data_IF_427798592979
#
_entry.id   IF_427798592979
#
_cell.length_a   1.000
_cell.length_b   1.000
_cell.length_c   1.000
_cell.angle_alpha   90.00
_cell.angle_beta   90.00
_cell.angle_gamma   90.00
#
_symmetry.space_group_name_H-M   'P 1'
#
loop_
_entity.id
_entity.type
_entity.pdbx_description
1 polymer ?
#
# COMPACT_ATOMS: atom_id res chain seq x y z
N UNK A 1 -34.98 22.82 31.77
CA UNK A 1 -33.97 21.26 31.69
C UNK A 1 -33.06 22.64 31.97
N UNK A 2 -32.35 20.52 32.01
CA UNK A 2 -30.76 21.47 32.29
C UNK A 2 -29.80 21.10 30.66
N UNK A 3 -29.08 22.35 30.17
CA UNK A 3 -28.14 22.30 29.08
C UNK A 3 -27.35 20.60 28.88
N UNK A 4 -27.00 20.33 29.75
CA UNK A 4 -26.60 18.42 30.08
C UNK A 4 -27.84 17.54 29.28
N UNK A 5 -28.99 17.67 29.37
CA UNK A 5 -29.96 17.32 29.28
C UNK A 5 -30.06 17.22 27.26
N UNK A 6 -30.50 18.34 26.95
CA UNK A 6 -30.56 18.97 25.71
C UNK A 6 -29.02 18.29 24.64
N UNK A 7 -27.84 18.46 25.25
CA UNK A 7 -26.63 17.88 24.93
C UNK A 7 -26.43 16.55 24.33
N UNK A 8 -27.45 15.54 26.20
CA UNK A 8 -27.65 14.22 26.01
C UNK A 8 -28.76 14.07 24.64
N UNK A 9 -29.81 14.65 24.22
CA UNK A 9 -30.51 14.25 23.57
C UNK A 9 -30.22 14.67 22.22
N UNK A 10 -29.10 15.77 21.85
CA UNK A 10 -28.59 15.59 20.05
C UNK A 10 -27.65 14.21 20.06
N UNK A 11 -26.65 13.93 21.19
CA UNK A 11 -26.06 12.43 21.57
C UNK A 11 -26.96 11.38 21.44
N UNK A 12 -27.74 11.17 21.44
CA UNK A 12 -28.94 10.02 21.44
C UNK A 12 -29.11 9.95 20.41
N UNK A 13 -29.72 11.29 19.28
CA UNK A 13 -30.29 11.14 18.37
C UNK A 13 -28.95 10.67 17.12
N UNK A 14 -27.87 11.51 17.13
CA UNK A 14 -26.69 10.59 16.46
C UNK A 14 -26.26 9.35 16.82
N UNK A 15 -26.72 8.93 18.17
CA UNK A 15 -26.58 7.65 18.73
C UNK A 15 -27.23 6.42 17.47
N UNK A 16 -28.50 7.38 17.35
CA UNK A 16 -29.52 6.20 17.05
C UNK A 16 -28.99 5.81 15.26
N UNK A 17 -28.69 7.19 14.92
CA UNK A 17 -28.43 6.92 13.40
C UNK A 17 -27.32 6.33 12.98
N UNK A 18 -26.06 6.26 13.75
CA UNK A 18 -25.07 5.80 13.91
C UNK A 18 -25.58 4.36 13.39
N UNK A 19 -26.27 3.57 14.79
CA UNK A 19 -26.13 2.13 15.11
C UNK A 19 -27.32 1.67 13.81
N UNK A 20 -28.40 2.46 13.42
CA UNK A 20 -29.09 1.98 12.41
C UNK A 20 -27.91 1.75 11.11
N UNK A 21 -27.18 2.58 11.04
CA UNK A 21 -26.92 2.39 9.52
C UNK A 21 -25.40 1.31 10.11
N UNK A 22 -25.05 1.15 10.87
CA UNK A 22 -24.10 0.04 11.11
C UNK A 22 -24.60 -1.64 11.25
N UNK A 23 -25.81 -1.70 11.75
CA UNK A 23 -26.20 -2.66 12.19
C UNK A 23 -25.90 -3.22 13.46
N UNK A 24 -25.19 -2.52 13.95
CA UNK A 24 -24.61 -2.80 15.73
C UNK A 24 -25.72 -2.48 17.09
N UNK A 25 -24.69 -3.56 17.84
CA UNK A 25 -26.05 -3.25 19.21
C UNK A 25 -25.53 -1.73 19.89
N UNK A 26 -26.45 -0.92 20.45
CA UNK A 26 -26.11 0.00 21.07
C UNK A 26 -24.79 0.27 22.16
N UNK A 27 -24.27 -1.14 23.20
CA UNK A 27 -23.86 -0.96 24.14
C UNK A 27 -22.01 -1.93 23.63
N UNK A 28 -21.79 -1.79 22.74
CA UNK A 28 -20.98 -2.69 21.83
C UNK A 28 -19.39 -2.32 22.28
N UNK A 29 -19.24 -1.02 21.97
CA UNK A 29 -18.33 -0.12 22.24
C UNK A 29 -18.16 1.39 22.18
N UNK A 30 -18.68 1.85 23.21
CA UNK A 30 -18.85 3.72 23.71
C UNK A 30 -17.51 4.03 23.33
N UNK A 31 -16.36 3.40 23.66
CA UNK A 31 -15.40 4.22 23.57
C UNK A 31 -14.93 4.49 22.23
N UNK A 32 -15.46 3.75 21.35
CA UNK A 32 -15.23 3.60 19.99
C UNK A 32 -16.16 4.91 18.46
N UNK A 33 -16.62 5.31 19.18
CA UNK A 33 -17.56 5.45 18.46
C UNK A 33 -17.04 7.35 17.75
N UNK A 34 -16.07 7.66 18.54
CA UNK A 34 -15.45 8.87 17.54
C UNK A 34 -14.76 8.33 16.75
N UNK A 35 -14.01 7.24 16.65
CA UNK A 35 -13.16 6.74 15.62
C UNK A 35 -14.16 6.11 15.00
N UNK A 36 -15.28 5.44 14.98
CA UNK A 36 -15.95 5.05 14.01
C UNK A 36 -16.50 6.14 13.02
N UNK A 37 -17.18 7.67 13.68
CA UNK A 37 -17.49 8.43 12.77
C UNK A 37 -16.50 8.92 12.03
N UNK A 38 -14.97 9.13 12.75
CA UNK A 38 -14.23 9.61 11.98
C UNK A 38 -13.61 8.62 10.73
N UNK A 39 -14.48 7.34 10.13
CA UNK A 39 -14.23 6.82 9.08
C UNK A 39 -15.48 7.01 8.44
N UNK A 40 -16.32 7.69 8.44
CA UNK A 40 -17.23 8.45 7.27
C UNK A 40 -16.49 9.02 6.52
N UNK A 41 -17.27 9.24 5.13
CA UNK A 41 -16.54 9.97 4.02
C UNK A 41 -17.11 11.37 4.82
N UNK A 42 -16.86 12.37 3.94
CA UNK A 42 -16.98 13.44 4.39
C UNK A 42 -18.61 13.79 4.57
N UNK A 43 -19.21 13.08 3.35
CA UNK A 43 -20.62 13.01 2.76
C UNK A 43 -21.39 12.78 3.66
N UNK A 44 -21.26 11.42 3.99
CA UNK A 44 -21.80 10.62 4.94
C UNK A 44 -21.94 11.13 6.36
N UNK A 45 -20.63 11.67 7.05
CA UNK A 45 -20.73 12.12 8.41
C UNK A 45 -21.08 13.80 8.08
N UNK A 46 -21.66 14.42 7.12
CA UNK A 46 -22.88 15.63 6.89
C UNK A 46 -23.91 15.50 7.18
N UNK A 47 -24.36 14.46 6.51
CA UNK A 47 -25.68 13.58 6.50
C UNK A 47 -25.93 13.44 8.08
N UNK A 48 -25.46 12.23 8.43
CA UNK A 48 -25.96 11.73 9.29
C UNK A 48 -25.60 13.17 11.07
N UNK A 49 -24.89 13.76 10.48
CA UNK A 49 -24.88 15.02 11.37
C UNK A 49 -25.98 16.34 11.30
N UNK A 50 -26.44 16.35 10.09
CA UNK A 50 -27.49 17.01 9.48
C UNK A 50 -28.28 16.44 10.13
N UNK A 51 -28.72 15.03 10.23
CA UNK A 51 -30.05 14.16 10.17
C UNK A 51 -30.24 14.27 11.40
N UNK A 52 -29.12 14.43 12.35
CA UNK A 52 -28.88 13.96 14.01
C UNK A 52 -29.21 15.54 14.70
N UNK A 53 -29.49 16.76 13.90
CA UNK A 53 -29.50 18.36 14.04
C UNK A 53 -30.39 18.21 15.22
N UNK A 54 -30.80 19.14 15.89
CA UNK A 54 -32.22 19.68 16.14
C UNK A 54 -32.49 21.26 17.11
N UNK A 55 -33.49 21.20 16.96
CA UNK A 55 -33.34 23.12 17.70
C UNK A 55 -33.46 23.46 19.23
N UNK A 56 -32.61 23.91 19.34
CA UNK A 56 -32.78 24.53 20.55
C UNK A 56 -33.23 25.91 21.17
N UNK A 57 -33.88 25.97 22.47
CA UNK A 57 -33.62 27.61 23.13
C UNK A 57 -32.30 28.29 23.28
N UNK A 58 -32.90 29.31 22.93
CA UNK A 58 -31.36 30.31 22.38
C UNK A 58 -30.40 30.09 23.52
N UNK A 59 -30.77 30.46 25.08
CA UNK A 59 -30.16 30.37 25.66
C UNK A 59 -29.08 29.14 26.25
N UNK A 60 -29.98 27.94 26.16
CA UNK A 60 -29.32 26.76 25.80
C UNK A 60 -28.41 26.37 24.98
N UNK A 61 -28.58 27.20 23.75
CA UNK A 61 -27.48 27.22 22.55
C UNK A 61 -26.57 28.10 22.42
N UNK A 62 -26.71 29.01 23.27
CA UNK A 62 -25.03 29.37 23.65
C UNK A 62 -24.32 29.43 24.24
N UNK A 63 -24.64 28.85 25.53
CA UNK A 63 -24.25 27.93 26.45
C UNK A 63 -23.42 26.85 25.86
N UNK A 64 -23.93 25.90 25.28
CA UNK A 64 -23.35 24.53 24.44
C UNK A 64 -22.28 25.05 23.40
N UNK A 65 -22.35 25.97 22.68
CA UNK A 65 -21.73 26.25 21.65
C UNK A 65 -20.51 27.39 22.40
N UNK A 66 -20.20 28.11 23.42
CA UNK A 66 -19.29 28.74 23.88
C UNK A 66 -18.55 27.55 24.40
N UNK A 67 -19.06 26.43 25.11
CA UNK A 67 -18.50 25.46 25.41
C UNK A 67 -18.00 24.65 24.31
N UNK A 68 -17.81 24.84 23.28
CA UNK A 68 -17.92 24.38 21.14
C UNK A 68 -18.23 22.72 21.94
N UNK A 69 -19.32 22.33 22.12
CA UNK A 69 -20.04 20.74 22.38
C UNK A 69 -21.39 21.09 21.36
N UNK A 70 -21.73 22.27 20.88
CA UNK A 70 -22.59 21.85 19.69
C UNK A 70 -21.99 23.56 18.39
N UNK A 71 -22.59 22.95 17.21
CA UNK A 71 -21.93 24.02 16.01
C UNK A 71 -23.36 24.36 15.72
N UNK A 72 -23.79 25.34 14.98
CA UNK A 72 -24.99 26.34 14.47
C UNK A 72 -24.90 25.34 13.11
N UNK A 73 -25.81 25.06 12.13
CA UNK A 73 -25.65 24.65 11.01
C UNK A 73 -26.38 25.68 10.21
N UNK A 74 -25.72 25.85 8.83
CA UNK A 74 -26.46 26.68 7.71
C UNK A 74 -28.01 25.89 7.36
N UNK A 75 -29.13 27.10 7.77
CA UNK A 75 -30.36 26.62 7.82
C UNK A 75 -30.94 27.65 7.29
N UNK A 76 -32.48 28.72 6.49
CA UNK A 76 -33.27 29.26 6.25
C UNK A 76 -33.84 29.89 7.03
N UNK A 77 -34.66 28.97 8.02
CA UNK A 77 -35.60 29.32 8.62
C UNK A 77 -35.59 28.96 9.63
N UNK A 78 -35.07 28.07 10.93
CA UNK A 78 -35.29 27.81 12.15
C UNK A 78 -33.57 26.94 12.55
N UNK A 79 -32.87 27.61 13.47
CA UNK A 79 -30.95 27.66 13.98
C UNK A 79 -31.74 26.04 14.36
N UNK A 80 -30.88 24.92 13.89
CA UNK A 80 -30.17 23.94 13.91
C UNK A 80 -28.88 23.54 14.03
N UNK A 81 -28.90 22.75 15.74
CA UNK A 81 -27.46 22.69 16.14
C UNK A 81 -27.13 21.24 15.77
N UNK A 82 -25.86 20.79 15.40
CA UNK A 82 -25.02 19.74 15.40
C UNK A 82 -24.30 19.47 16.59
N UNK A 83 -24.27 18.20 17.47
CA UNK A 83 -22.81 17.84 17.97
C UNK A 83 -21.62 17.85 17.55
N UNK A 84 -20.67 18.14 18.60
CA UNK A 84 -19.17 18.33 17.90
C UNK A 84 -18.81 17.11 18.87
N UNK A 85 -17.57 16.59 18.11
CA UNK A 85 -16.67 15.36 18.26
C UNK A 85 -16.81 15.64 20.18
N UNK A 86 -16.37 16.98 20.38
CA UNK A 86 -16.02 17.47 21.84
C UNK A 86 -17.55 17.47 22.62
N UNK A 87 -18.37 17.33 22.13
CA UNK A 87 -19.95 17.62 22.99
C UNK A 87 -19.81 15.68 22.92
N UNK A 88 -19.84 14.78 21.69
CA UNK A 88 -19.80 13.70 21.71
C UNK A 88 -18.94 13.00 23.01
N UNK A 89 -17.20 13.45 23.18
CA UNK A 89 -17.05 13.03 23.86
C UNK A 89 -17.20 13.24 25.41
N UNK A 90 -18.08 14.39 25.88
CA UNK A 90 -18.56 14.62 26.41
C UNK A 90 -20.11 13.89 27.47
N UNK A 91 -20.78 13.42 26.32
CA UNK A 91 -21.54 12.75 26.73
C UNK A 91 -21.04 11.21 26.73
N UNK A 92 -20.36 10.89 26.00
CA UNK A 92 -20.13 9.15 26.67
C UNK A 92 -18.83 9.49 28.18
N UNK A 93 -18.35 10.28 28.51
CA UNK A 93 -17.46 10.54 29.85
C UNK A 93 -18.87 9.92 30.72
N UNK A 94 -19.98 11.33 30.54
CA UNK A 94 -21.16 11.45 31.42
C UNK A 94 -22.10 10.10 31.89
N UNK A 95 -22.52 9.50 30.61
CA UNK A 95 -23.56 8.43 30.08
C UNK A 95 -22.93 7.02 30.23
N UNK A 96 -21.25 7.29 29.83
CA UNK A 96 -20.70 5.82 30.25
C UNK A 96 -19.87 5.49 30.96
N UNK A 97 -19.31 6.81 31.58
CA UNK A 97 -18.04 6.87 32.30
C UNK A 97 -16.99 6.50 31.93
N UNK A 98 -16.70 6.69 30.43
CA UNK A 98 -15.46 6.84 29.65
C UNK A 98 -14.64 7.89 29.63
N UNK A 99 -13.88 7.76 30.72
CA UNK A 99 -12.90 9.42 30.22
C UNK A 99 -12.46 9.99 28.92
N UNK A 100 -12.32 11.14 28.74
CA UNK A 100 -11.55 11.66 27.49
C UNK A 100 -9.88 11.16 27.51
N UNK A 101 -9.76 10.17 28.31
CA UNK A 101 -8.16 9.63 28.48
C UNK A 101 -8.88 8.34 27.57
N UNK A 102 -9.41 7.79 28.11
CA UNK A 102 -9.84 6.44 27.51
C UNK A 102 -10.30 6.60 26.08
N UNK A 103 -10.87 7.72 26.11
CA UNK A 103 -11.82 7.80 24.60
C UNK A 103 -10.31 7.94 22.81
N UNK A 104 -9.93 8.82 23.91
CA UNK A 104 -8.59 9.22 23.09
C UNK A 104 -7.22 8.04 22.75
N UNK A 105 -7.16 7.40 24.05
CA UNK A 105 -6.13 5.96 23.72
C UNK A 105 -7.17 5.19 23.00
N UNK A 106 -8.32 4.58 23.01
CA UNK A 106 -8.85 4.11 22.28
C UNK A 106 -9.10 4.15 20.41
N UNK A 107 -8.86 5.67 20.20
CA UNK A 107 -8.69 5.71 19.04
C UNK A 107 -7.83 6.06 18.25
N UNK A 108 -6.86 5.93 19.34
CA UNK A 108 -4.86 5.71 19.25
C UNK A 108 -4.90 4.34 18.47
N UNK A 109 -5.40 3.59 19.70
CA UNK A 109 -4.92 2.46 19.28
C UNK A 109 -5.37 1.43 17.95
N UNK A 110 -6.50 2.29 17.94
CA UNK A 110 -7.49 1.86 16.50
C UNK A 110 -6.77 2.08 15.42
N UNK A 111 -6.13 3.35 15.14
CA UNK A 111 -5.55 4.24 14.21
C UNK A 111 -4.43 2.95 14.17
N UNK A 112 -3.42 2.54 14.93
CA UNK A 112 -2.17 1.82 15.23
C UNK A 112 -2.62 0.53 14.72
N UNK A 113 -3.91 0.25 15.20
CA UNK A 113 -4.35 -1.91 14.56
C UNK A 113 -4.37 -1.24 12.78
N UNK A 114 -5.22 -0.52 12.27
CA UNK A 114 -5.22 -0.20 10.69
C UNK A 114 -4.16 -0.27 10.21
N UNK A 115 -3.03 0.54 11.04
CA UNK A 115 -1.15 0.66 10.64
C UNK A 115 -0.90 -0.61 10.79
N UNK A 116 -1.30 -1.60 9.65
CA UNK A 116 -0.27 -2.80 9.34
C UNK A 116 1.03 -1.97 8.66
N UNK A 117 1.96 -2.20 10.03
CA UNK A 117 3.23 -2.70 9.48
C UNK A 117 3.14 -4.50 9.01
N UNK A 118 2.79 -4.50 8.24
CA UNK A 118 2.42 -6.25 7.71
C UNK A 118 4.18 -6.81 7.87
N UNK A 119 3.70 -7.88 8.35
CA UNK A 119 5.00 -8.55 8.31
C UNK A 119 5.70 -8.47 7.26
N UNK A 120 6.74 -8.52 6.57
CA UNK A 120 7.42 -7.94 5.63
C UNK A 120 6.93 -9.12 4.90
N UNK A 121 5.73 -9.22 3.92
CA UNK A 121 5.40 -10.21 3.25
C UNK A 121 6.65 -11.07 2.59
N UNK A 122 7.08 -11.71 2.79
CA UNK A 122 7.90 -12.45 1.71
C UNK A 122 7.69 -12.12 0.52
N UNK A 123 8.80 -12.26 -0.69
CA UNK A 123 8.41 -12.15 -1.86
C UNK A 123 8.47 -13.42 -2.52
N UNK A 124 7.07 -14.44 -2.86
CA UNK A 124 7.21 -15.67 -3.85
C UNK A 124 8.64 -15.61 -5.19
N UNK A 125 9.29 -16.55 -4.98
CA UNK A 125 10.00 -17.03 -6.28
C UNK A 125 9.61 -16.54 -7.57
N UNK A 126 8.50 -16.04 -7.73
CA UNK A 126 7.91 -15.73 -9.56
C UNK A 126 7.67 -14.10 -8.99
N UNK A 127 7.52 -13.13 -7.88
CA UNK A 127 7.57 -11.90 -7.92
C UNK A 127 9.10 -11.65 -7.83
N UNK A 128 9.97 -12.36 -7.41
CA UNK A 128 11.56 -12.19 -7.23
C UNK A 128 11.84 -12.33 -8.77
N UNK A 129 11.65 -13.47 -9.77
CA UNK A 129 12.30 -13.46 -11.28
C UNK A 129 11.25 -12.69 -12.04
N UNK A 130 10.61 -11.95 -11.45
CA UNK A 130 10.40 -10.93 -12.17
C UNK A 130 10.20 -9.56 -12.32
N UNK A 131 10.16 -9.21 -10.76
CA UNK A 131 11.48 -7.58 -10.71
C UNK A 131 12.55 -7.69 -10.89
N UNK A 132 13.22 -8.95 -10.47
CA UNK A 132 14.77 -8.91 -11.07
C UNK A 132 15.28 -9.05 -12.87
N UNK A 133 14.15 -9.96 -13.75
CA UNK A 133 14.16 -9.39 -15.19
C UNK A 133 13.89 -8.32 -15.46
N UNK A 134 12.80 -7.43 -15.24
CA UNK A 134 12.55 -6.37 -15.58
C UNK A 134 13.58 -5.19 -15.16
N UNK A 135 14.13 -5.45 -14.19
CA UNK A 135 15.41 -4.49 -13.60
C UNK A 135 16.70 -4.91 -14.43
N UNK A 136 17.09 -6.13 -14.87
CA UNK A 136 17.86 -6.14 -15.63
C UNK A 136 17.65 -6.07 -17.52
N UNK A 137 16.26 -5.87 -17.90
CA UNK A 137 15.87 -5.24 -18.63
C UNK A 137 15.91 -4.03 -18.56
N UNK A 138 16.05 -3.10 -18.03
CA UNK A 138 16.28 -1.52 -17.17
C UNK A 138 14.89 -0.97 -17.88
N UNK A 139 13.74 -1.65 -17.70
CA UNK A 139 11.99 -1.41 -17.27
C UNK A 139 11.83 -0.64 -16.30
N UNK A 140 12.23 0.62 -16.51
CA UNK A 140 12.38 1.59 -15.40
C UNK A 140 11.34 2.89 -15.66
N UNK A 141 10.32 2.39 -16.86
CA UNK A 141 9.20 4.13 -16.97
C UNK A 141 8.12 3.21 -17.80
N UNK A 142 7.42 4.10 -18.00
CA UNK A 142 6.21 3.17 -18.86
C UNK A 142 6.98 3.91 -20.55
N UNK A 143 7.93 4.29 -20.63
CA UNK A 143 8.35 4.28 -21.96
C UNK A 143 9.08 3.46 -22.43
N UNK A 144 9.75 2.81 -21.21
CA UNK A 144 10.42 1.54 -21.25
C UNK A 144 9.99 0.32 -20.84
N UNK A 145 8.80 -0.12 -20.68
CA UNK A 145 7.55 -1.22 -20.45
C UNK A 145 8.35 -2.45 -21.67
N UNK A 146 8.00 -3.20 -20.94
CA UNK A 146 8.18 -4.91 -21.54
C UNK A 146 6.15 -4.94 -22.03
N UNK A 147 6.21 -4.44 -23.44
CA UNK A 147 4.55 -5.22 -23.78
C UNK A 147 4.45 -6.26 -24.08
N UNK A 148 3.65 -7.19 -23.83
CA UNK A 148 3.53 -8.45 -24.04
C UNK A 148 2.48 -8.36 -25.00
N UNK A 149 2.17 -7.60 -25.96
CA UNK A 149 0.79 -7.05 -26.96
C UNK A 149 1.26 -8.20 -28.68
N UNK A 150 2.86 -8.79 -28.34
CA UNK A 150 3.20 -9.39 -29.71
C UNK A 150 3.86 -10.76 -29.26
N UNK A 151 3.84 -11.35 -30.06
CA UNK A 151 4.20 -12.97 -30.03
C UNK A 151 6.21 -12.86 -29.67
N UNK A 152 6.66 -12.26 -30.54
CA UNK A 152 8.37 -12.19 -30.52
C UNK A 152 8.41 -11.66 -29.40
N UNK A 153 8.27 -10.34 -28.41
CA UNK A 153 8.22 -9.93 -27.49
C UNK A 153 7.89 -11.29 -26.17
N UNK A 154 6.90 -11.83 -26.09
CA UNK A 154 6.46 -12.86 -25.00
C UNK A 154 8.12 -14.55 -25.47
N UNK A 155 8.03 -14.45 -26.86
CA UNK A 155 9.00 -15.44 -26.53
C UNK A 155 10.71 -15.00 -26.34
N UNK A 156 10.59 -13.57 -26.24
CA UNK A 156 11.47 -13.12 -25.48
C UNK A 156 11.79 -13.64 -24.26
N UNK A 157 10.74 -12.88 -23.62
CA UNK A 157 11.08 -12.47 -21.78
C UNK A 157 10.74 -13.94 -21.68
N UNK A 158 10.41 -15.14 -22.53
CA UNK A 158 10.10 -16.53 -21.83
C UNK A 158 11.22 -17.15 -21.68
N UNK A 159 12.30 -16.64 -22.77
CA UNK A 159 13.86 -16.99 -22.58
C UNK A 159 14.32 -16.76 -21.79
N UNK A 160 13.99 -15.04 -21.68
CA UNK A 160 15.10 -14.75 -20.39
C UNK A 160 14.47 -15.21 -19.12
N UNK A 161 13.09 -14.88 -19.20
CA UNK A 161 12.75 -15.85 -17.80
C UNK A 161 13.58 -17.14 -17.44
N UNK A 162 13.72 -18.08 -18.17
CA UNK A 162 14.42 -19.08 -18.39
C UNK A 162 15.81 -19.47 -17.95
N UNK A 163 16.68 -18.18 -18.27
CA UNK A 163 17.93 -17.99 -18.11
C UNK A 163 18.00 -17.25 -16.83
N UNK A 164 17.22 -16.37 -16.59
CA UNK A 164 17.48 -15.83 -15.03
C UNK A 164 17.02 -16.88 -13.68
N UNK A 165 15.44 -17.26 -14.36
CA UNK A 165 15.64 -18.65 -13.31
C UNK A 165 16.72 -19.39 -13.23
N UNK A 166 17.54 -20.15 -13.97
CA UNK A 166 18.55 -20.94 -14.18
C UNK A 166 19.79 -20.09 -13.21
N UNK A 167 19.90 -18.82 -13.85
CA UNK A 167 20.87 -18.04 -12.56
C UNK A 167 20.52 -18.56 -11.35
N UNK A 168 19.30 -17.69 -11.09
CA UNK A 168 18.80 -17.82 -9.58
C UNK A 168 18.67 -19.27 -8.59
N UNK A 169 18.86 -20.15 -9.79
CA UNK A 169 18.97 -21.24 -8.85
C UNK A 169 20.39 -21.84 -9.06
N UNK A 170 20.94 -21.64 -9.47
CA UNK A 170 22.54 -21.65 -9.36
C UNK A 170 23.11 -21.27 -7.79
N UNK A 171 22.59 -19.97 -8.06
CA UNK A 171 23.44 -19.51 -6.50
C UNK A 171 21.98 -19.47 -5.40
N UNK A 172 20.88 -20.78 -5.36
CA UNK A 172 20.37 -21.24 -4.60
C UNK A 172 19.26 -19.38 -3.85
N UNK A 173 19.03 -18.95 -4.79
CA UNK A 173 18.36 -17.50 -4.62
C UNK A 173 16.79 -17.93 -4.65
N UNK A 174 16.82 -18.79 -5.73
CA UNK A 174 15.30 -19.84 -6.12
C UNK A 174 16.08 -21.35 -5.70
N UNK A 175 14.60 -21.69 -5.09
CA UNK A 175 14.84 -23.25 -4.80
C UNK A 175 14.90 -24.28 -6.24
N UNK A 176 15.76 -24.62 -6.76
CA UNK A 176 15.85 -26.10 -7.64
C UNK A 176 14.85 -26.34 -8.34
N UNK A 177 13.80 -26.94 -7.30
CA UNK A 177 12.33 -27.11 -7.67
C UNK A 177 11.31 -26.29 -8.41
N UNK A 178 11.33 -25.24 -8.05
CA UNK A 178 10.66 -24.40 -9.33
C UNK A 178 11.00 -24.33 -10.69
N UNK A 179 9.95 -24.36 -11.09
CA UNK A 179 9.58 -24.16 -12.55
C UNK A 179 8.61 -23.01 -13.29
N UNK A 180 9.12 -23.10 -14.59
CA UNK A 180 8.21 -21.60 -14.97
C UNK A 180 6.81 -22.76 -15.18
N UNK A 181 5.84 -22.11 -14.71
CA UNK A 181 4.35 -22.97 -14.90
C UNK A 181 3.97 -23.61 -16.79
N UNK A 182 3.65 -24.76 -16.43
CA UNK A 182 3.08 -25.44 -17.56
C UNK A 182 1.66 -24.66 -18.11
N UNK A 183 1.52 -24.25 -19.01
CA UNK A 183 0.31 -23.11 -19.30
C UNK A 183 -0.14 -23.84 -20.98
N UNK A 184 -1.38 -23.71 -20.92
CA UNK A 184 -2.54 -24.19 -21.81
C UNK A 184 -3.46 -23.21 -23.07
N UNK A 185 -3.22 -23.27 -24.46
CA UNK A 185 -3.75 -22.33 -25.26
C UNK A 185 -3.00 -21.20 -25.78
N UNK A 186 -1.53 -21.55 -26.34
CA UNK A 186 -0.61 -20.22 -26.84
C UNK A 186 -0.55 -19.34 -25.97
N UNK A 187 -0.62 -19.35 -24.89
CA UNK A 187 -0.26 -18.30 -23.45
C UNK A 187 0.92 -18.73 -23.16
N UNK A 188 2.05 -17.81 -23.24
CA UNK A 188 3.74 -18.13 -22.60
C UNK A 188 4.08 -18.25 -21.33
N UNK A 189 4.65 -18.67 -20.54
CA UNK A 189 4.90 -19.23 -19.03
C UNK A 189 4.97 -17.93 -18.42
N UNK A 190 5.51 -17.14 -18.94
CA UNK A 190 6.57 -15.41 -18.66
C UNK A 190 4.74 -14.76 -18.56
N UNK A 191 4.09 -14.98 -19.31
CA UNK A 191 3.16 -14.46 -20.03
C UNK A 191 2.43 -14.52 -18.83
N UNK A 192 1.62 -15.42 -18.39
CA UNK A 192 0.85 -16.64 -17.48
C UNK A 192 1.42 -16.06 -15.76
N UNK A 193 2.82 -15.31 -15.51
CA UNK A 193 3.44 -15.45 -14.58
C UNK A 193 3.34 -13.67 -14.53
N UNK A 194 3.50 -12.85 -15.42
CA UNK A 194 3.39 -11.41 -15.08
C UNK A 194 1.81 -11.34 -15.04
N UNK A 195 0.58 -11.49 -15.69
CA UNK A 195 -0.53 -11.62 -15.00
C UNK A 195 -1.04 -11.89 -13.96
N UNK A 196 -0.38 -12.93 -13.22
CA UNK A 196 -0.68 -13.06 -11.77
C UNK A 196 -0.48 -12.43 -10.77
N UNK A 197 0.83 -11.54 -10.89
CA UNK A 197 1.48 -10.31 -9.99
C UNK A 197 0.62 -9.15 -9.69
N UNK A 198 -0.89 -9.81 -9.45
CA UNK A 198 -1.74 -8.63 -8.54
C UNK A 198 -1.46 -7.82 -7.64
N UNK A 199 -1.12 -8.61 -6.52
CA UNK A 199 -1.03 -8.08 -5.53
C UNK A 199 0.54 -7.07 -5.73
N UNK A 200 1.32 -8.00 -6.10
CA UNK A 200 3.02 -7.21 -6.60
C UNK A 200 2.96 -5.60 -6.49
N UNK A 201 1.87 -5.08 -7.24
CA UNK A 201 1.71 -3.32 -7.36
C UNK A 201 1.92 -3.20 -5.67
N UNK A 202 0.73 -3.69 -4.79
CA UNK A 202 1.20 -2.82 -3.22
C UNK A 202 1.86 -3.24 -2.37
N UNK A 203 2.37 -4.52 -2.70
CA UNK A 203 3.72 -5.17 -2.21
C UNK A 203 5.15 -4.18 -1.99
N UNK A 204 4.95 -3.37 -3.52
CA UNK A 204 6.45 -2.86 -3.76
C UNK A 204 6.16 -1.36 -3.63
N UNK A 205 4.68 -0.82 -2.93
CA UNK A 205 4.30 0.43 -3.16
C UNK A 205 4.14 1.14 -4.74
N UNK A 206 3.80 0.22 -5.68
CA UNK A 206 3.68 0.79 -6.53
C UNK A 206 4.77 1.16 -7.25
N UNK A 207 5.96 0.23 -7.09
CA UNK A 207 7.21 0.54 -8.09
C UNK A 207 6.78 -0.78 -8.97
N UNK A 208 6.70 -1.68 -8.76
CA UNK A 208 5.73 -2.44 -10.18
C UNK A 208 4.75 -2.15 -10.42
N UNK A 209 4.63 -1.84 -11.54
CA UNK A 209 3.39 -1.57 -12.42
C UNK A 209 3.08 -2.22 -13.45
N UNK A 210 2.15 -2.08 -14.14
CA UNK A 210 1.61 -1.91 -15.46
C UNK A 210 0.48 -1.31 -16.47
N UNK A 211 0.53 -1.51 -17.38
CA UNK A 211 0.03 -0.34 -18.30
C UNK A 211 -1.25 -1.30 -18.67
N UNK A 212 -1.46 -0.16 -19.29
CA UNK A 212 -3.35 -0.76 -19.59
C UNK A 212 -3.15 -2.34 -21.02
N UNK A 213 -2.63 -2.13 -21.68
CA UNK A 213 -1.31 -2.12 -23.18
C UNK A 213 -0.70 -3.72 -22.96
N UNK A 214 -1.09 -4.32 -21.47
CA UNK A 214 -0.04 -5.44 -20.66
C UNK A 214 1.72 -5.17 -20.98
N UNK A 215 1.87 -3.55 -20.79
CA UNK A 215 2.83 -3.91 -20.20
C UNK A 215 3.13 -3.21 -18.65
N UNK A 216 4.69 -3.82 -18.70
CA UNK A 216 5.46 -3.78 -17.26
C UNK A 216 6.68 -3.11 -17.33
N UNK A 217 6.47 -2.76 -15.95
CA UNK A 217 7.68 -1.69 -15.34
C UNK A 217 8.29 -1.72 -14.38
N UNK A 218 9.23 -1.03 -13.99
CA UNK A 218 9.31 -0.59 -12.26
C UNK A 218 9.65 0.93 -12.13
N UNK A 219 8.64 1.42 -11.98
CA UNK A 219 8.76 2.98 -11.80
C UNK A 219 9.70 3.57 -10.80
N UNK A 220 11.11 3.72 -11.51
CA UNK A 220 12.24 4.15 -10.58
C UNK A 220 12.98 5.32 -11.18
N UNK A 221 12.19 5.57 -11.99
CA UNK A 221 12.71 6.92 -12.68
C UNK A 221 11.87 8.53 -11.98
N UNK A 222 12.32 9.17 -11.63
CA UNK A 222 11.74 10.59 -11.49
C UNK A 222 12.60 11.72 -12.35
N UNK A 223 11.81 12.69 -12.67
CA UNK A 223 12.10 13.53 -13.61
C UNK A 223 13.25 13.11 -14.42
N UNK A 224 13.58 12.39 -15.00
CA UNK A 224 14.68 11.76 -15.87
C UNK A 224 16.11 11.32 -15.24
N UNK A 225 15.69 11.16 -13.57
CA UNK A 225 16.47 10.84 -12.65
C UNK A 225 16.52 9.29 -12.14
N UNK A 226 17.19 8.68 -12.07
CA UNK A 226 17.06 7.61 -11.19
C UNK A 226 16.76 7.29 -9.52
N UNK A 227 15.65 7.04 -9.03
CA UNK A 227 15.27 6.82 -7.83
C UNK A 227 16.22 5.67 -6.69
N UNK A 228 17.08 6.10 -6.09
CA UNK A 228 17.61 5.55 -5.70
C UNK A 228 17.28 4.52 -4.73
N UNK A 229 16.40 5.43 -3.89
CA UNK A 229 15.53 4.89 -2.47
C UNK A 229 14.89 3.49 -3.18
N UNK A 230 14.27 4.07 -4.47
CA UNK A 230 13.20 2.70 -4.86
C UNK A 230 14.00 1.55 -5.30
N UNK A 231 15.03 1.79 -5.91
CA UNK A 231 15.89 0.54 -6.59
C UNK A 231 16.51 -0.59 -5.25
N UNK A 232 16.72 0.70 -4.19
CA UNK A 232 17.37 -0.08 -3.10
C UNK A 232 16.42 -0.57 -2.47
N UNK A 233 15.11 -0.65 -2.01
CA UNK A 233 13.86 -1.24 -1.62
C UNK A 233 13.84 -2.26 -2.37
N UNK A 234 13.78 -2.22 -3.71
CA UNK A 234 13.24 -3.55 -5.11
C UNK A 234 14.58 -4.70 -4.20
N UNK A 235 15.65 -4.36 -3.93
CA UNK A 235 16.85 -4.96 -4.37
C UNK A 235 16.91 -5.61 -2.93
N UNK A 236 16.60 -5.30 -1.62
CA UNK A 236 16.28 -5.40 -0.71
C UNK A 236 15.04 -6.68 -0.39
N UNK A 237 14.47 -6.56 -0.73
CA UNK A 237 13.06 -7.41 -1.50
C UNK A 237 13.25 -8.63 -2.36
N UNK A 238 14.31 -8.69 -3.14
CA UNK A 238 15.04 -9.42 -3.42
C UNK A 238 15.99 -10.38 -3.11
N UNK A 239 16.78 -9.37 -2.08
CA UNK A 239 17.92 -9.88 -1.09
C UNK A 239 17.67 -10.28 0.03
N UNK A 240 16.55 -10.61 0.35
CA UNK A 240 16.22 -10.48 1.83
C UNK A 240 17.15 -10.72 2.72
N UNK A 241 18.44 -11.26 2.75
CA UNK A 241 19.69 -12.16 3.61
C UNK A 241 20.61 -12.47 2.61
N UNK A 242 21.86 -12.15 3.45
CA UNK A 242 23.42 -12.03 3.36
C UNK A 242 23.26 -13.86 3.44
N UNK A 243 24.03 -14.30 2.34
CA UNK A 243 24.57 -16.13 2.45
C UNK A 243 26.16 -15.57 2.45
N UNK A 244 27.21 -15.99 3.17
CA UNK A 244 28.65 -15.58 2.71
C UNK A 244 29.47 -16.63 2.08
N UNK A 245 28.63 -17.80 1.84
CA UNK A 245 29.24 -18.86 0.68
C UNK A 245 28.09 -18.42 -0.93
N UNK A 246 28.05 -17.05 -0.68
CA UNK A 246 27.37 -16.67 -2.42
C UNK A 246 28.12 -15.88 -2.70
N UNK A 247 29.01 -16.06 -3.99
CA UNK A 247 29.88 -15.01 -5.03
C UNK A 247 28.80 -13.85 -5.47
N UNK A 248 28.23 -12.89 -4.68
CA UNK A 248 27.84 -12.04 -5.51
C UNK A 248 27.79 -11.21 -6.71
N UNK A 249 29.38 -11.27 -6.67
CA UNK A 249 30.18 -10.88 -7.56
C UNK A 249 29.82 -11.35 -9.07
N UNK A 250 29.93 -12.96 -9.46
CA UNK A 250 29.53 -13.76 -10.04
C UNK A 250 28.19 -13.71 -10.23
N UNK A 251 27.22 -13.26 -9.40
CA UNK A 251 25.65 -13.38 -9.62
C UNK A 251 25.61 -12.20 -10.44
N UNK A 252 25.82 -10.85 -10.20
CA UNK A 252 26.01 -9.91 -10.78
C UNK A 252 26.27 -10.10 -12.60
N UNK A 253 27.64 -10.70 -12.44
CA UNK A 253 28.22 -10.97 -13.93
C UNK A 253 26.96 -11.94 -15.22
N UNK A 254 26.77 -12.79 -14.08
CA UNK A 254 25.92 -13.74 -15.26
C UNK A 254 24.68 -12.60 -15.42
N UNK A 255 24.17 -12.36 -14.20
CA UNK A 255 22.51 -11.37 -14.72
C UNK A 255 22.77 -10.24 -15.71
N UNK A 256 24.00 -9.43 -15.79
CA UNK A 256 24.58 -8.51 -16.75
C UNK A 256 24.69 -9.22 -18.23
N UNK A 257 25.28 -10.20 -17.87
CA UNK A 257 25.27 -11.06 -19.44
C UNK A 257 24.26 -11.12 -19.75
N UNK A 258 23.13 -11.87 -19.17
CA UNK A 258 21.96 -11.78 -19.61
C UNK A 258 21.19 -10.69 -20.12
N UNK A 259 21.36 -9.67 -19.15
CA UNK A 259 20.75 -8.11 -19.60
C UNK A 259 21.21 -7.79 -21.09
N UNK A 260 22.61 -7.76 -21.09
CA UNK A 260 23.46 -7.42 -22.54
C UNK A 260 23.44 -8.25 -23.83
N UNK A 261 22.53 -9.28 -23.45
CA UNK A 261 22.03 -10.31 -25.01
C UNK A 261 20.67 -9.71 -25.17
N UNK A 262 20.32 -9.61 -24.33
CA UNK A 262 18.53 -8.87 -24.60
C UNK A 262 17.87 -7.83 -24.60
N UNK A 263 18.85 -6.87 -23.87
CA UNK A 263 18.13 -5.83 -23.38
C UNK A 263 17.56 -4.71 -24.71
N UNK A 264 18.05 -4.64 -26.12
CA UNK A 264 17.98 -4.21 -27.11
C UNK A 264 16.85 -5.15 -28.02
N UNK A 265 16.19 -6.16 -27.83
CA UNK A 265 15.30 -7.44 -27.96
C UNK A 265 13.87 -7.11 -28.80
N UNK A 266 13.50 -5.98 -27.39
CA UNK A 266 12.38 -6.13 -27.25
C UNK A 266 11.68 -4.83 -28.18
N UNK A 267 10.55 -4.66 -28.68
CA UNK A 267 10.21 -3.40 -29.75
C UNK A 267 9.76 -2.67 -29.18
N UNK A 268 9.20 -1.38 -29.70
CA UNK A 268 8.59 -0.39 -28.82
C UNK A 268 8.89 0.03 -28.02
N UNK A 269 10.10 0.28 -27.43
CA UNK A 269 10.55 0.57 -26.11
C UNK A 269 11.82 1.90 -26.29
N UNK A 270 12.18 2.67 -25.53
CA UNK A 270 12.75 3.74 -25.37
C UNK A 270 13.48 3.55 -23.80
N UNK A 271 14.89 3.19 -23.93
CA UNK A 271 15.73 3.04 -22.90
C UNK A 271 16.19 4.05 -22.62
N UNK A 272 16.28 4.72 -21.27
CA UNK A 272 17.35 5.82 -21.13
C UNK A 272 18.76 5.07 -20.80
N UNK A 273 19.68 5.77 -21.88
CA UNK A 273 21.56 4.94 -21.34
C UNK A 273 22.03 5.44 -19.83
N UNK A 274 21.81 6.91 -19.54
CA UNK A 274 21.88 6.69 -18.40
C UNK A 274 21.25 6.60 -17.21
N UNK A 275 20.15 6.28 -17.07
CA UNK A 275 19.38 5.37 -16.07
C UNK A 275 19.85 3.99 -16.04
N UNK A 276 20.25 3.30 -17.56
CA UNK A 276 20.72 1.92 -17.35
C UNK A 276 22.17 1.83 -17.04
N UNK A 277 23.02 2.71 -17.19
CA UNK A 277 24.55 2.69 -16.37
C UNK A 277 24.29 3.02 -15.08
N UNK A 278 23.11 3.71 -14.34
CA UNK A 278 23.25 4.10 -12.83
C UNK A 278 22.58 2.74 -12.01
N UNK A 279 21.78 2.18 -13.12
CA UNK A 279 20.93 1.07 -12.55
C UNK A 279 21.98 -0.21 -12.23
N UNK A 280 22.76 -0.46 -13.20
CA UNK A 280 23.98 -1.24 -13.45
C UNK A 280 24.66 -1.40 -12.44
N UNK A 281 25.43 0.21 -12.04
CA UNK A 281 26.09 0.15 -11.22
C UNK A 281 25.96 0.53 -9.46
N UNK A 282 24.65 0.44 -9.82
CA UNK A 282 23.66 0.36 -8.42
C UNK A 282 23.46 -0.84 -7.53
N UNK A 283 22.93 -1.64 -9.20
CA UNK A 283 22.95 -3.06 -8.71
C UNK A 283 24.48 -3.63 -8.50
N UNK A 284 25.29 -3.18 -8.55
CA UNK A 284 26.91 -4.22 -8.71
C UNK A 284 27.16 -3.70 -7.36
N UNK A 285 27.31 -1.76 -6.91
CA UNK A 285 27.37 -1.48 -5.88
C UNK A 285 26.73 -1.95 -4.77
N UNK A 286 25.40 -2.29 -4.62
CA UNK A 286 24.44 -2.99 -3.72
C UNK A 286 25.12 -4.73 -3.24
N UNK A 287 25.64 -5.03 -4.21
CA UNK A 287 26.03 -6.44 -3.86
C UNK A 287 27.43 -6.16 -3.10
N UNK A 288 28.23 -5.72 -3.46
CA UNK A 288 29.91 -5.09 -2.82
C UNK A 288 29.54 -4.52 -1.54
N UNK A 289 28.73 -3.38 -1.28
CA UNK A 289 28.88 -2.61 -0.06
C UNK A 289 27.65 -2.63 0.68
N UNK A 290 26.70 -3.14 0.20
CA UNK A 290 25.40 -3.16 0.75
C UNK A 290 24.48 -4.19 1.17
N UNK A 291 25.19 -5.23 0.75
CA UNK A 291 24.20 -6.88 0.78
C UNK A 291 24.76 -7.20 2.29
N UNK A 292 26.35 -6.65 2.55
CA UNK A 292 26.48 -7.58 3.37
C UNK A 292 25.86 -7.23 4.93
N UNK A 293 25.66 -6.35 4.88
CA UNK A 293 24.66 -5.54 6.10
C UNK A 293 23.44 -5.68 6.36
N UNK A 294 22.82 -7.16 5.40
CA UNK A 294 21.48 -7.72 6.11
C UNK A 294 21.68 -8.90 7.05
N UNK A 295 20.57 -9.20 7.64
CA UNK A 295 20.64 -10.76 8.47
C UNK A 295 21.48 -11.79 7.81
N UNK A 296 22.65 -12.50 8.25
CA UNK A 296 22.56 -13.47 7.97
C UNK A 296 21.84 -15.12 7.28
N UNK A 297 21.68 -15.49 6.47
CA UNK A 297 20.97 -16.82 6.73
C UNK A 297 21.64 -17.96 7.69
N UNK A 298 20.46 -18.18 8.54
CA UNK A 298 20.60 -19.58 9.43
C UNK A 298 20.03 -20.55 9.04
N UNK A 299 21.33 -21.16 8.36
CA UNK A 299 20.79 -22.42 7.94
C UNK A 299 20.19 -23.27 9.06
N UNK A 300 19.16 -23.63 8.41
CA UNK A 300 17.87 -24.65 9.17
C UNK A 300 18.06 -26.21 8.56
#
# INVERSE_FOLDING_TARGET
>A
MDSDEHLLNLFESLERLYYKQKKIKRLDAPSEFIYDLSKFTKNNLSKVMFESAQCLPRDIAEILIKNKQIRKLPSEDIPKYAITFFGIATCLERKYNVSFYDQYKATINRFDEEISFGEEEKWDWKEKLATITLLMLFSTSEISAIKLDNPRNKENLNQIFSLILTCLQKYAIIDHSKTLPIVKRGESPSSAIMARLNSLPKKTSHIFTFTQESGYYLNLEKNGELDIAKLNMILRKIFEYYDANLDYQKIYEDLYEISRNFKMQFSNRQINPHITLDVSYRVRDFFENELYKYPKQIQG
#
